data_IF_251025388202
#
_entry.id   IF_251025388202
#
_cell.length_a   1.000
_cell.length_b   1.000
_cell.length_c   1.000
_cell.angle_alpha   90.00
_cell.angle_beta   90.00
_cell.angle_gamma   90.00
#
_symmetry.space_group_name_H-M   'P 1'
#
loop_
_entity.id
_entity.type
_entity.pdbx_description
1 polymer ?
#
# COMPACT_ATOMS: atom_id res chain seq x y z
N UNK A 1 14.80 -5.36 10.63
CA UNK A 1 13.29 -6.38 9.42
C UNK A 1 12.62 -6.39 9.78
N UNK A 2 11.34 -5.76 10.21
CA UNK A 2 10.58 -6.00 10.73
C UNK A 2 9.08 -7.18 9.68
N UNK A 3 9.38 -8.56 10.07
CA UNK A 3 8.47 -9.11 9.28
C UNK A 3 7.42 -8.93 9.47
N UNK A 4 6.29 -8.44 8.29
CA UNK A 4 5.10 -8.12 8.38
C UNK A 4 4.58 -9.56 8.30
N UNK A 5 3.57 -9.32 9.17
CA UNK A 5 3.02 -10.65 9.89
C UNK A 5 1.89 -10.82 8.52
N UNK A 6 1.72 -12.14 8.34
CA UNK A 6 0.68 -12.47 6.88
C UNK A 6 -1.35 -11.66 7.04
N UNK A 7 -0.98 -11.09 8.57
CA UNK A 7 -2.57 -10.64 8.14
C UNK A 7 -2.79 -9.24 7.28
N UNK A 8 -1.32 -8.67 7.61
CA UNK A 8 -1.29 -7.42 7.49
C UNK A 8 -0.76 -7.13 5.71
N UNK A 9 -0.42 -8.09 5.39
CA UNK A 9 -0.11 -8.16 3.49
C UNK A 9 -1.14 -8.75 2.69
N UNK A 10 -1.03 -7.41 1.65
CA UNK A 10 -1.88 -7.39 0.36
C UNK A 10 -1.17 -8.32 -0.33
N UNK A 11 -1.91 -9.28 -0.59
CA UNK A 11 -1.35 -10.16 -1.47
C UNK A 11 -1.16 -9.77 -3.05
N UNK A 12 0.12 -10.61 -3.79
CA UNK A 12 0.20 -9.95 -5.10
C UNK A 12 -0.99 -10.50 -6.37
N UNK A 13 -0.86 -9.86 -7.27
CA UNK A 13 -2.13 -10.36 -8.31
C UNK A 13 -1.80 -11.58 -8.59
N UNK A 14 -0.87 -12.26 -8.98
CA UNK A 14 -0.33 -13.56 -8.91
C UNK A 14 -1.08 -14.30 -8.09
N UNK A 15 -0.84 -13.81 -6.79
CA UNK A 15 -0.87 -15.13 -5.25
C UNK A 15 -2.73 -14.54 -5.15
N UNK A 16 -3.41 -13.81 -5.51
CA UNK A 16 -4.66 -13.39 -5.65
C UNK A 16 -5.76 -14.63 -6.79
N UNK A 17 -5.11 -14.30 -8.04
CA UNK A 17 -5.68 -15.15 -8.93
C UNK A 17 -5.68 -16.43 -8.68
N UNK A 18 -4.25 -17.00 -8.66
CA UNK A 18 -4.59 -18.35 -7.94
C UNK A 18 -5.54 -19.25 -7.10
N UNK A 19 -5.21 -17.91 -5.71
CA UNK A 19 -5.94 -18.18 -4.89
C UNK A 19 -7.54 -18.16 -4.95
N UNK A 20 -7.82 -17.99 -5.93
CA UNK A 20 -9.02 -18.23 -6.72
C UNK A 20 -9.65 -19.31 -7.20
N UNK A 21 -8.86 -20.21 -7.73
CA UNK A 21 -8.87 -21.17 -8.59
C UNK A 21 -9.18 -22.80 -7.51
N UNK A 22 -8.81 -22.50 -6.41
CA UNK A 22 -9.10 -23.77 -5.17
C UNK A 22 -10.00 -22.59 -3.95
N UNK A 23 -9.90 -21.42 -4.03
CA UNK A 23 -10.48 -20.96 -2.99
C UNK A 23 -12.36 -21.28 -2.76
N UNK A 24 -12.65 -22.05 -1.64
CA UNK A 24 -14.19 -22.07 -1.42
C UNK A 24 -14.51 -20.61 -1.23
N UNK A 25 -14.60 -20.00 -2.32
CA UNK A 25 -15.88 -18.80 -2.01
C UNK A 25 -17.46 -18.59 -1.67
N UNK A 26 -17.69 -19.57 -1.62
CA UNK A 26 -19.37 -19.74 -1.66
C UNK A 26 -19.26 -20.17 0.04
N UNK A 27 -18.85 -20.35 0.73
CA UNK A 27 -18.46 -20.70 1.93
C UNK A 27 -18.96 -18.71 2.89
N UNK A 28 -17.83 -18.22 2.10
CA UNK A 28 -18.46 -16.14 2.41
C UNK A 28 -19.36 -15.73 1.13
N UNK A 29 -20.62 -16.17 1.37
CA UNK A 29 -21.53 -16.05 0.39
C UNK A 29 -22.02 -14.33 0.17
N UNK A 30 -21.57 -13.63 1.53
CA UNK A 30 -21.78 -12.27 0.96
C UNK A 30 -20.48 -11.57 0.34
N UNK A 31 -19.31 -11.78 0.41
CA UNK A 31 -18.08 -11.76 -0.50
C UNK A 31 -18.31 -12.12 -2.27
N UNK A 32 -18.90 -13.34 -2.19
CA UNK A 32 -19.33 -13.93 -3.36
C UNK A 32 -20.60 -13.12 -4.11
N UNK A 33 -21.24 -12.86 -3.18
CA UNK A 33 -22.21 -12.34 -4.22
C UNK A 33 -22.27 -10.78 -4.66
N UNK A 34 -21.22 -9.79 -3.72
CA UNK A 34 -20.83 -9.07 -3.88
C UNK A 34 -19.75 -8.57 -5.19
N UNK A 35 -18.52 -9.74 -4.76
CA UNK A 35 -17.41 -9.89 -6.43
C UNK A 35 -18.39 -10.16 -7.65
N UNK A 36 -19.05 -10.44 -7.28
CA UNK A 36 -20.06 -12.01 -9.23
C UNK A 36 -21.48 -10.09 -9.34
N UNK A 37 -21.71 -9.34 -8.13
CA UNK A 37 -22.27 -8.44 -8.44
C UNK A 37 -21.77 -6.93 -9.11
N UNK A 38 -20.08 -7.00 -8.33
CA UNK A 38 -19.56 -6.06 -9.23
C UNK A 38 -18.96 -6.21 -10.89
N UNK A 39 -18.59 -7.90 -11.18
CA UNK A 39 -18.18 -8.28 -11.95
C UNK A 39 -19.14 -7.84 -13.02
N UNK A 40 -20.61 -8.35 -12.83
CA UNK A 40 -21.47 -8.46 -13.73
C UNK A 40 -21.57 -6.64 -14.26
N UNK A 41 -21.65 -5.89 -13.12
CA UNK A 41 -21.80 -4.16 -13.58
C UNK A 41 -20.22 -3.44 -13.92
N UNK A 42 -19.14 -4.43 -14.10
CA UNK A 42 -17.95 -3.63 -14.35
C UNK A 42 -17.86 -2.80 -15.53
N UNK A 43 -17.71 -1.78 -15.68
CA UNK A 43 -17.45 -1.03 -16.96
C UNK A 43 -18.42 -1.14 -17.96
N UNK A 44 -19.94 -1.01 -17.20
CA UNK A 44 -21.16 -1.07 -17.92
C UNK A 44 -21.79 0.42 -17.48
N UNK A 45 -22.29 1.08 -18.40
CA UNK A 45 -22.92 2.47 -18.04
C UNK A 45 -24.42 2.05 -17.55
N UNK A 46 -25.07 1.21 -18.37
CA UNK A 46 -26.37 0.82 -17.53
C UNK A 46 -26.39 -0.66 -16.60
N UNK A 47 -26.53 -0.46 -15.60
CA UNK A 47 -26.27 -1.21 -14.52
C UNK A 47 -27.80 -1.92 -14.45
N UNK A 48 -26.89 -3.61 -13.65
CA UNK A 48 -28.74 -4.38 -13.51
C UNK A 48 -28.58 -4.14 -11.68
N UNK A 49 -29.90 -4.49 -11.35
CA UNK A 49 -29.96 -4.33 -9.81
C UNK A 49 -29.80 -5.97 -9.24
N UNK A 50 -29.06 -5.81 -8.55
CA UNK A 50 -28.70 -7.47 -8.00
C UNK A 50 -29.08 -8.27 -6.52
N UNK A 51 -29.99 -7.11 -6.32
CA UNK A 51 -30.26 -7.46 -4.86
C UNK A 51 -31.09 -8.56 -4.67
N UNK A 52 -31.69 -8.23 -5.26
CA UNK A 52 -32.75 -9.63 -5.52
C UNK A 52 -32.12 -11.07 -6.10
N UNK A 53 -31.30 -11.17 -6.70
CA UNK A 53 -30.05 -11.98 -7.31
C UNK A 53 -29.74 -13.04 -6.23
N UNK A 54 -29.28 -14.50 -6.62
CA UNK A 54 -28.71 -14.80 -5.50
C UNK A 54 -27.71 -15.68 -5.98
N UNK A 55 -26.74 -16.48 -5.22
CA UNK A 55 -25.33 -16.88 -5.75
C UNK A 55 -25.97 -18.57 -6.05
N UNK A 56 -25.96 -18.83 -7.18
CA UNK A 56 -26.27 -20.25 -7.81
C UNK A 56 -25.15 -21.10 -8.20
N UNK A 57 -25.05 -22.18 -7.96
CA UNK A 57 -24.09 -23.49 -8.99
C UNK A 57 -24.51 -23.39 -10.10
N UNK A 58 -23.06 -23.47 -11.05
CA UNK A 58 -23.17 -23.92 -12.49
C UNK A 58 -23.53 -25.82 -12.97
N UNK A 59 -22.05 -26.30 -12.38
CA UNK A 59 -21.80 -27.43 -11.55
C UNK A 59 -22.59 -27.75 -10.17
N UNK A 60 -23.77 -28.53 -10.02
CA UNK A 60 -24.60 -28.63 -9.17
C UNK A 60 -24.23 -28.95 -7.68
N UNK A 61 -24.26 -28.84 -6.69
CA UNK A 61 -24.13 -30.09 -5.16
C UNK A 61 -24.44 -31.20 -5.28
N UNK A 62 -25.26 -31.75 -6.04
CA UNK A 62 -25.55 -33.01 -6.31
C UNK A 62 -25.35 -33.65 -7.83
N UNK A 63 -24.43 -34.21 -8.25
CA UNK A 63 -24.05 -34.55 -9.56
C UNK A 63 -25.28 -35.76 -9.75
N UNK A 64 -25.82 -34.99 -10.84
CA UNK A 64 -26.60 -36.09 -11.53
C UNK A 64 -25.72 -37.01 -12.26
N UNK A 65 -26.33 -37.98 -13.27
CA UNK A 65 -25.69 -38.78 -14.18
C UNK A 65 -24.88 -38.05 -15.50
N UNK A 66 -26.20 -36.65 -16.14
CA UNK A 66 -25.70 -35.81 -17.13
C UNK A 66 -24.49 -35.50 -16.64
N UNK A 67 -24.25 -34.81 -15.38
CA UNK A 67 -23.37 -33.85 -15.01
C UNK A 67 -21.63 -34.73 -15.01
N UNK A 68 -22.10 -35.98 -14.06
CA UNK A 68 -21.01 -37.39 -14.30
C UNK A 68 -20.24 -37.72 -15.82
N UNK A 69 -21.20 -37.59 -16.73
CA UNK A 69 -20.88 -37.61 -17.85
C UNK A 69 -20.06 -36.57 -18.72
N UNK A 70 -20.55 -35.47 -18.29
CA UNK A 70 -19.91 -34.26 -18.58
C UNK A 70 -18.80 -33.84 -18.12
N UNK A 71 -17.90 -34.26 -17.00
CA UNK A 71 -16.98 -34.03 -16.00
C UNK A 71 -16.27 -35.34 -16.82
N UNK A 72 -16.47 -36.06 -17.21
CA UNK A 72 -15.90 -37.36 -17.25
C UNK A 72 -15.44 -38.74 -16.14
N UNK A 73 -14.11 -39.37 -16.31
CA UNK A 73 -13.93 -40.21 -15.15
C UNK A 73 -13.54 -39.29 -13.68
N UNK A 74 -13.12 -38.43 -13.93
CA UNK A 74 -12.41 -37.40 -12.46
C UNK A 74 -13.65 -36.74 -12.37
N UNK A 75 -15.03 -36.96 -12.12
CA UNK A 75 -16.50 -36.63 -11.64
C UNK A 75 -15.70 -35.85 -10.56
N UNK A 76 -15.40 -36.93 -9.42
CA UNK A 76 -15.43 -36.86 -8.25
C UNK A 76 -14.49 -36.00 -7.69
N UNK A 77 -13.03 -35.71 -8.25
CA UNK A 77 -11.71 -34.72 -7.87
C UNK A 77 -12.55 -33.22 -8.35
N UNK A 78 -13.10 -33.23 -9.58
CA UNK A 78 -13.59 -31.92 -10.46
C UNK A 78 -14.45 -31.73 -9.58
N UNK A 79 -15.03 -32.39 -8.87
CA UNK A 79 -16.25 -31.64 -7.92
C UNK A 79 -15.84 -31.33 -6.83
N UNK A 80 -15.11 -31.73 -6.12
CA UNK A 80 -14.68 -31.93 -4.98
C UNK A 80 -13.99 -30.14 -5.01
N UNK A 81 -13.15 -30.25 -5.84
CA UNK A 81 -11.71 -29.15 -5.88
C UNK A 81 -12.60 -27.98 -6.44
N UNK A 82 -13.48 -27.97 -7.11
CA UNK A 82 -14.32 -26.93 -8.25
C UNK A 82 -15.67 -26.52 -8.03
N UNK A 83 -16.21 -27.44 -6.57
CA UNK A 83 -17.73 -26.76 -6.45
C UNK A 83 -18.22 -25.61 -6.04
N UNK A 84 -17.18 -24.69 -5.33
CA UNK A 84 -17.89 -23.77 -4.47
C UNK A 84 -16.73 -22.57 -4.59
N UNK A 85 -15.40 -22.62 -5.74
CA UNK A 85 -14.92 -21.84 -6.62
C UNK A 85 -15.79 -20.80 -7.47
N UNK A 86 -15.10 -19.88 -7.84
CA UNK A 86 -15.53 -18.29 -8.09
C UNK A 86 -15.68 -18.61 -9.46
N UNK A 87 -15.05 -19.59 -10.75
CA UNK A 87 -15.74 -19.94 -12.02
C UNK A 87 -17.14 -20.51 -12.21
N UNK A 88 -16.67 -21.28 -11.00
CA UNK A 88 -18.12 -22.12 -10.53
C UNK A 88 -19.69 -22.02 -10.25
N UNK A 89 -19.35 -20.68 -9.66
CA UNK A 89 -20.99 -19.57 -9.66
C UNK A 89 -21.12 -18.33 -10.39
N UNK A 90 -22.49 -18.10 -10.07
CA UNK A 90 -23.00 -17.35 -10.99
C UNK A 90 -24.37 -16.59 -10.11
N UNK A 91 -24.63 -15.46 -10.82
CA UNK A 91 -26.13 -14.26 -10.04
C UNK A 91 -27.38 -15.03 -11.06
N UNK A 92 -28.47 -15.59 -10.40
CA UNK A 92 -29.95 -15.25 -10.58
C UNK A 92 -30.92 -15.25 -9.55
N UNK A 93 -31.71 -15.24 -9.96
CA UNK A 93 -33.31 -15.15 -9.29
C UNK A 93 -34.39 -16.71 -9.66
N UNK A 94 -33.51 -17.60 -10.62
CA UNK A 94 -33.90 -18.73 -10.65
C UNK A 94 -33.37 -19.73 -10.01
N UNK A 95 -32.50 -19.61 -8.94
CA UNK A 95 -31.93 -20.55 -8.02
C UNK A 95 -32.63 -21.96 -7.80
N UNK A 96 -34.03 -21.95 -7.35
CA UNK A 96 -34.93 -22.79 -7.25
C UNK A 96 -35.17 -23.83 -8.12
N UNK A 97 -35.48 -23.12 -9.70
CA UNK A 97 -35.32 -23.40 -10.99
C UNK A 97 -34.41 -24.62 -11.85
N UNK A 98 -33.25 -23.97 -11.39
CA UNK A 98 -31.95 -24.53 -11.69
C UNK A 98 -31.65 -25.96 -11.20
N UNK A 99 -31.10 -25.15 -9.76
CA UNK A 99 -30.54 -26.65 -8.84
C UNK A 99 -30.23 -27.79 -9.64
N UNK A 100 -30.24 -29.10 -9.50
CA UNK A 100 -29.83 -30.40 -10.24
C UNK A 100 -29.70 -30.59 -11.19
N UNK A 101 -30.55 -29.24 -11.88
CA UNK A 101 -30.55 -30.30 -13.48
C UNK A 101 -29.28 -29.93 -14.34
N UNK A 102 -29.08 -30.44 -15.41
CA UNK A 102 -28.55 -30.57 -16.69
C UNK A 102 -27.66 -29.04 -16.78
N UNK A 103 -26.42 -29.16 -17.27
CA UNK A 103 -25.94 -28.39 -17.97
C UNK A 103 -26.41 -27.09 -19.53
N UNK A 104 -26.97 -27.93 -19.61
CA UNK A 104 -28.07 -27.55 -21.06
C UNK A 104 -29.12 -26.67 -20.62
N UNK A 105 -29.46 -27.67 -19.80
CA UNK A 105 -30.70 -26.84 -19.30
C UNK A 105 -31.15 -25.46 -18.61
N UNK A 106 -29.79 -25.36 -17.59
CA UNK A 106 -29.25 -24.07 -16.99
C UNK A 106 -28.84 -23.05 -17.71
N UNK A 107 -27.81 -23.20 -18.93
CA UNK A 107 -27.62 -22.81 -19.89
C UNK A 107 -29.37 -21.88 -20.56
N UNK A 108 -30.07 -22.96 -20.66
CA UNK A 108 -31.21 -22.08 -21.84
C UNK A 108 -31.90 -21.27 -20.62
N UNK A 109 -31.70 -21.93 -19.39
CA UNK A 109 -32.98 -20.86 -18.68
C UNK A 109 -31.90 -19.31 -18.37
N UNK A 110 -30.64 -19.58 -18.25
CA UNK A 110 -29.96 -18.29 -18.17
C UNK A 110 -30.28 -17.55 -19.67
N UNK A 111 -29.95 -18.16 -20.38
CA UNK A 111 -30.33 -17.64 -21.87
C UNK A 111 -32.00 -16.89 -22.15
N UNK A 112 -32.74 -17.35 -21.66
CA UNK A 112 -33.97 -16.83 -21.36
C UNK A 112 -34.29 -15.78 -20.31
N UNK A 113 -33.85 -16.33 -19.16
CA UNK A 113 -34.38 -15.25 -18.14
C UNK A 113 -33.43 -14.50 -17.27
N UNK A 114 -32.09 -14.81 -17.74
CA UNK A 114 -31.08 -13.92 -16.82
C UNK A 114 -31.06 -12.99 -17.01
N UNK A 115 -30.56 -11.79 -16.23
CA UNK A 115 -29.80 -10.51 -17.02
C UNK A 115 -28.51 -10.09 -16.75
N UNK A 116 -28.19 -10.90 -15.71
CA UNK A 116 -26.44 -11.19 -15.70
C UNK A 116 -25.50 -11.46 -17.03
N UNK A 117 -25.17 -10.87 -17.90
CA UNK A 117 -25.12 -11.20 -19.18
C UNK A 117 -23.23 -11.14 -19.59
N UNK A 118 -22.30 -10.14 -18.62
CA UNK A 118 -21.11 -9.89 -18.31
C UNK A 118 -20.44 -11.41 -17.85
N UNK A 119 -20.91 -11.34 -16.92
CA UNK A 119 -21.16 -12.52 -15.63
C UNK A 119 -21.24 -14.03 -16.52
N UNK A 120 -21.65 -14.15 -17.01
CA UNK A 120 -22.15 -15.30 -17.48
C UNK A 120 -22.09 -15.92 -18.90
N UNK A 121 -21.35 -14.94 -19.83
CA UNK A 121 -20.54 -15.01 -21.37
C UNK A 121 -20.02 -16.24 -21.43
N UNK A 122 -18.99 -16.89 -20.48
CA UNK A 122 -18.15 -17.96 -20.51
C UNK A 122 -19.55 -18.84 -20.79
N UNK A 123 -20.19 -19.07 -19.42
CA UNK A 123 -21.40 -20.19 -19.63
C UNK A 123 -22.37 -19.88 -20.91
N UNK A 124 -22.90 -18.99 -21.38
CA UNK A 124 -23.74 -18.89 -22.51
C UNK A 124 -22.76 -19.11 -23.83
N UNK A 125 -21.60 -18.82 -23.87
CA UNK A 125 -20.87 -19.27 -25.10
C UNK A 125 -19.76 -21.27 -24.95
N UNK A 126 -20.17 -21.66 -24.05
CA UNK A 126 -19.74 -23.13 -23.49
C UNK A 126 -20.55 -24.34 -23.72
N UNK A 127 -19.79 -25.30 -24.44
CA UNK A 127 -20.69 -26.11 -24.63
C UNK A 127 -20.63 -27.70 -23.55
N UNK A 128 -19.45 -27.26 -23.07
CA UNK A 128 -19.14 -28.18 -22.30
C UNK A 128 -18.72 -28.04 -20.70
N UNK A 129 -19.29 -28.00 -19.69
CA UNK A 129 -18.87 -27.34 -18.78
C UNK A 129 -17.84 -28.18 -17.48
N UNK A 130 -16.55 -28.26 -17.76
CA UNK A 130 -15.21 -29.23 -17.23
C UNK A 130 -14.62 -28.45 -16.34
N UNK A 131 -13.39 -29.15 -15.94
CA UNK A 131 -12.53 -28.49 -14.89
C UNK A 131 -11.75 -27.23 -16.12
N UNK A 132 -11.50 -28.21 -17.08
CA UNK A 132 -10.58 -26.58 -17.94
C UNK A 132 -11.72 -25.29 -17.63
N UNK A 133 -12.55 -25.49 -18.48
CA UNK A 133 -13.67 -24.28 -18.83
C UNK A 133 -13.84 -23.54 -17.10
N UNK A 134 -14.16 -24.26 -15.76
CA UNK A 134 -14.64 -23.80 -14.56
C UNK A 134 -13.05 -22.94 -13.83
N UNK A 135 -11.71 -23.04 -14.18
CA UNK A 135 -10.27 -22.63 -14.17
C UNK A 135 -10.26 -21.42 -14.94
N UNK A 136 -10.49 -21.82 -16.31
CA UNK A 136 -10.33 -20.73 -17.79
C UNK A 136 -11.34 -19.04 -16.98
N UNK A 137 -12.38 -19.85 -16.48
CA UNK A 137 -13.65 -18.65 -15.99
C UNK A 137 -12.79 -18.31 -14.75
N UNK A 138 -12.30 -18.89 -14.25
CA UNK A 138 -11.82 -17.98 -12.70
C UNK A 138 -10.93 -17.56 -12.60
N UNK A 139 -9.83 -17.27 -14.05
CA UNK A 139 -8.67 -16.63 -14.10
C UNK A 139 -9.05 -15.37 -14.67
N UNK A 140 -10.24 -15.57 -15.98
CA UNK A 140 -10.62 -14.18 -16.36
C UNK A 140 -11.23 -13.34 -15.39
N UNK A 141 -12.29 -13.93 -14.27
CA UNK A 141 -13.29 -13.43 -14.11
C UNK A 141 -12.05 -12.90 -12.46
N UNK A 142 -10.91 -13.26 -12.48
CA UNK A 142 -10.01 -12.63 -11.07
C UNK A 142 -9.57 -11.74 -12.01
N UNK A 143 -8.92 -11.72 -12.73
CA UNK A 143 -8.30 -10.50 -13.66
C UNK A 143 -8.95 -9.25 -13.48
N UNK A 144 -10.57 -9.60 -13.72
CA UNK A 144 -11.59 -8.60 -13.63
C UNK A 144 -11.76 -8.03 -12.90
N UNK A 145 -11.82 -8.32 -11.13
CA UNK A 145 -11.52 -8.19 -9.88
C UNK A 145 -10.74 -7.92 -9.92
N UNK A 146 -9.26 -7.85 -9.77
CA UNK A 146 -7.97 -7.14 -10.14
C UNK A 146 -8.22 -5.94 -10.92
N UNK A 147 -8.96 -5.50 -11.27
CA UNK A 147 -8.52 -4.02 -12.33
C UNK A 147 -10.30 -3.31 -11.44
N UNK A 148 -11.32 -4.26 -11.10
CA UNK A 148 -12.52 -3.77 -10.24
C UNK A 148 -11.99 -3.21 -9.07
N UNK A 149 -11.00 -3.68 -8.06
CA UNK A 149 -10.56 -3.24 -6.86
C UNK A 149 -8.93 -3.02 -6.98
N UNK A 150 -8.44 -2.04 -7.92
CA UNK A 150 -7.28 -1.94 -7.81
C UNK A 150 -6.52 -1.51 -7.25
N UNK A 151 -5.70 -1.73 -6.33
CA UNK A 151 -4.90 -1.01 -5.40
C UNK A 151 -3.66 -0.02 -5.86
N UNK A 152 -4.18 1.43 -5.58
CA UNK A 152 -2.98 2.30 -5.96
C UNK A 152 -2.13 2.39 -5.54
N UNK A 153 -0.87 2.36 -6.98
CA UNK A 153 0.35 1.88 -6.32
C UNK A 153 0.71 3.56 -5.41
N UNK A 154 0.78 3.06 -4.27
CA UNK A 154 1.99 4.14 -3.24
C UNK A 154 3.17 4.50 -4.09
N UNK A 155 3.19 6.01 -3.62
CA UNK A 155 4.63 6.38 -4.09
C UNK A 155 5.70 6.36 -2.92
N UNK A 156 5.91 5.35 -2.38
CA UNK A 156 6.58 5.49 -0.96
C UNK A 156 6.45 6.07 0.22
N UNK A 157 5.56 7.27 -0.54
CA UNK A 157 5.79 8.25 0.85
C UNK A 157 4.86 8.19 2.41
N UNK A 158 4.30 7.08 2.40
CA UNK A 158 3.47 6.69 3.40
C UNK A 158 2.30 7.34 3.67
N UNK A 159 1.27 6.58 4.17
CA UNK A 159 -0.18 7.52 4.93
C UNK A 159 0.53 8.35 6.20
N UNK A 160 0.68 9.93 5.57
CA UNK A 160 0.42 10.62 6.89
C UNK A 160 -0.78 11.14 7.16
N UNK A 161 -0.67 10.82 8.59
CA UNK A 161 -1.99 11.17 9.59
C UNK A 161 -2.04 12.65 9.97
N UNK A 162 -1.00 13.30 9.56
CA UNK A 162 -0.93 14.89 10.28
C UNK A 162 -0.80 15.42 8.96
N UNK A 163 -1.22 16.75 8.78
CA UNK A 163 -0.95 17.55 7.87
C UNK A 163 0.54 18.38 7.77
N UNK A 164 1.41 17.50 7.15
CA UNK A 164 2.50 18.28 6.69
C UNK A 164 2.67 18.32 5.17
N UNK A 165 3.51 19.26 5.43
CA UNK A 165 4.35 19.91 3.91
C UNK A 165 5.41 19.23 4.13
N UNK A 166 6.05 18.49 2.82
CA UNK A 166 7.37 18.49 2.48
C UNK A 166 8.37 19.53 2.47
N UNK A 167 9.36 19.82 2.09
CA UNK A 167 11.07 20.91 1.95
C UNK A 167 11.80 20.22 1.69
N UNK A 168 12.69 20.57 0.55
CA UNK A 168 14.09 20.33 0.55
C UNK A 168 14.88 21.41 1.08
N UNK A 169 16.16 21.34 0.94
CA UNK A 169 17.02 22.33 1.28
C UNK A 169 16.87 23.92 0.57
N UNK A 170 16.46 23.73 -0.52
CA UNK A 170 16.09 24.85 -1.87
C UNK A 170 14.83 25.64 -1.29
N UNK A 171 14.31 25.41 -0.04
CA UNK A 171 13.09 26.11 0.53
C UNK A 171 13.12 27.79 0.29
N UNK A 172 11.65 28.25 0.05
CA UNK A 172 11.74 29.79 0.58
C UNK A 172 11.54 29.86 1.85
N UNK A 173 12.66 31.10 2.10
CA UNK A 173 11.92 31.78 3.70
C UNK A 173 10.73 31.81 4.22
N UNK A 174 10.01 32.56 3.21
CA UNK A 174 8.58 33.11 3.85
C UNK A 174 7.82 31.45 4.17
N UNK A 175 7.59 30.40 2.85
CA UNK A 175 7.45 28.98 3.56
C UNK A 175 7.13 28.69 4.98
N UNK A 176 8.49 28.61 5.28
CA UNK A 176 9.00 27.63 6.68
C UNK A 176 9.28 28.63 7.85
N UNK A 177 8.45 30.06 7.53
CA UNK A 177 8.55 31.33 8.79
C UNK A 177 7.56 30.89 9.39
N UNK A 178 7.48 30.89 10.73
CA UNK A 178 6.42 30.73 11.83
C UNK A 178 6.03 29.32 11.84
N UNK A 179 6.58 28.21 11.13
CA UNK A 179 5.97 26.79 11.01
C UNK A 179 6.66 25.61 12.11
N UNK A 180 6.00 25.13 12.50
CA UNK A 180 6.95 23.94 13.41
C UNK A 180 7.29 22.41 12.68
N UNK A 181 8.45 22.30 13.30
CA UNK A 181 9.17 21.21 12.38
C UNK A 181 8.38 19.54 13.04
N UNK A 182 8.11 19.03 12.03
CA UNK A 182 7.60 17.92 12.18
C UNK A 182 8.64 16.47 12.01
N UNK A 183 9.27 16.30 11.01
CA UNK A 183 10.30 15.59 10.84
C UNK A 183 11.50 15.55 9.60
N UNK A 184 12.21 14.75 9.48
CA UNK A 184 12.90 14.77 8.70
C UNK A 184 13.82 12.95 8.33
N UNK A 185 14.06 13.45 6.62
CA UNK A 185 14.12 12.21 5.96
C UNK A 185 14.77 12.25 5.02
N UNK A 186 16.32 11.38 5.61
CA UNK A 186 17.12 11.10 4.12
C UNK A 186 16.57 9.54 3.55
N UNK A 187 16.60 10.17 2.05
CA UNK A 187 15.88 9.27 1.38
C UNK A 187 16.87 8.11 0.81
N UNK A 188 17.91 8.19 0.86
CA UNK A 188 18.68 6.99 1.17
C UNK A 188 18.29 5.85 2.29
N UNK A 189 18.31 6.14 3.27
CA UNK A 189 18.28 5.47 4.21
C UNK A 189 16.75 5.19 4.09
N UNK A 190 16.30 5.61 3.64
CA UNK A 190 14.43 5.01 4.24
C UNK A 190 13.40 5.49 5.68
N UNK A 191 14.46 6.16 6.22
CA UNK A 191 13.90 6.34 7.56
C UNK A 191 13.53 7.69 7.58
N UNK A 192 12.48 7.74 8.40
CA UNK A 192 12.11 9.43 8.82
C UNK A 192 11.75 9.45 10.37
N UNK A 193 12.34 10.46 11.00
CA UNK A 193 12.32 10.78 12.00
C UNK A 193 11.78 11.86 12.64
N UNK A 194 10.90 11.20 13.56
CA UNK A 194 10.65 12.60 14.33
C UNK A 194 11.04 13.65 14.75
N UNK A 195 10.77 15.20 14.51
CA UNK A 195 11.53 16.06 15.12
C UNK A 195 10.43 17.35 15.72
N UNK A 196 10.24 17.67 16.85
CA UNK A 196 9.19 18.39 17.62
C UNK A 196 9.76 20.32 17.29
N UNK A 197 10.86 19.90 17.21
CA UNK A 197 11.21 22.32 16.73
C UNK A 197 12.52 21.84 15.50
N UNK A 198 12.77 22.77 14.99
CA UNK A 198 14.26 22.97 14.36
C UNK A 198 15.29 22.48 14.46
N UNK A 199 15.73 23.04 16.08
CA UNK A 199 16.89 22.37 17.30
C UNK A 199 17.10 20.97 16.85
N UNK A 200 16.03 20.30 17.65
CA UNK A 200 16.23 18.91 17.15
C UNK A 200 16.54 18.59 16.06
N UNK A 201 15.86 19.08 14.85
CA UNK A 201 15.92 18.74 13.37
C UNK A 201 17.38 18.44 13.52
N UNK A 202 18.14 19.20 13.97
CA UNK A 202 19.81 19.96 13.66
C UNK A 202 20.01 18.77 14.67
N UNK A 203 19.83 18.41 15.78
CA UNK A 203 20.74 17.77 16.32
C UNK A 203 20.58 15.77 15.70
N UNK A 204 19.60 16.11 15.40
CA UNK A 204 19.14 14.53 14.81
C UNK A 204 20.16 14.35 13.68
N UNK A 205 20.43 15.44 12.77
CA UNK A 205 21.31 15.46 11.57
C UNK A 205 22.87 15.53 12.07
N UNK A 206 23.44 15.65 13.47
CA UNK A 206 24.03 16.11 13.74
C UNK A 206 24.79 14.37 14.12
N UNK A 207 23.68 13.85 15.03
CA UNK A 207 23.94 12.17 15.12
C UNK A 207 24.20 11.41 14.28
N UNK A 208 23.29 11.86 12.87
CA UNK A 208 23.02 11.11 11.92
C UNK A 208 24.30 10.57 11.57
N UNK A 209 25.16 11.93 11.15
CA UNK A 209 26.89 12.45 10.57
C UNK A 209 27.82 11.70 11.39
N UNK A 210 27.78 11.99 12.80
CA UNK A 210 28.16 11.59 13.88
C UNK A 210 28.51 10.06 13.67
N UNK A 211 27.73 9.51 12.86
CA UNK A 211 27.70 7.72 12.98
C UNK A 211 28.09 7.64 11.82
N UNK A 212 28.01 8.19 11.02
CA UNK A 212 28.89 8.43 9.90
C UNK A 212 30.24 8.44 9.37
N UNK A 213 30.55 9.73 10.05
CA UNK A 213 32.14 9.83 10.19
C UNK A 213 32.03 11.07 11.44
N UNK A 214 32.26 10.09 12.99
CA UNK A 214 32.79 10.75 13.75
C UNK A 214 34.04 11.38 14.06
N UNK A 215 35.29 11.40 13.64
CA UNK A 215 36.78 11.82 13.06
C UNK A 215 35.99 13.22 12.71
N UNK A 216 35.52 13.40 11.48
CA UNK A 216 35.27 14.55 11.05
C UNK A 216 34.49 15.22 11.56
N UNK A 217 33.14 14.90 12.67
CA UNK A 217 32.07 15.37 13.53
C UNK A 217 33.21 16.37 14.10
N UNK A 218 34.29 15.22 14.86
CA UNK A 218 35.43 16.25 16.14
C UNK A 218 36.01 17.28 15.82
N UNK A 219 36.98 17.48 14.20
CA UNK A 219 37.65 18.68 13.12
C UNK A 219 36.41 19.38 13.17
N UNK A 220 35.26 19.27 12.98
CA UNK A 220 34.04 20.30 12.42
C UNK A 220 34.01 20.89 13.84
N UNK A 221 33.98 20.51 15.08
CA UNK A 221 33.50 21.04 16.57
C UNK A 221 34.96 21.67 17.12
N UNK A 222 36.19 21.53 16.54
CA UNK A 222 37.21 21.56 16.36
C UNK A 222 37.65 23.54 16.06
N UNK A 223 37.19 22.94 14.65
CA UNK A 223 36.95 24.41 14.11
C UNK A 223 36.06 25.79 14.34
N UNK A 224 34.70 25.19 15.34
CA UNK A 224 34.32 26.11 15.50
C UNK A 224 33.44 26.47 14.33
N UNK A 225 32.25 25.48 14.62
CA UNK A 225 31.50 25.51 13.45
C UNK A 225 30.54 26.20 13.28
N UNK A 226 30.46 27.66 12.14
CA UNK A 226 29.38 28.36 11.88
C UNK A 226 28.31 28.44 10.28
N UNK A 227 27.34 28.20 10.84
CA UNK A 227 26.53 27.93 8.96
C UNK A 227 27.20 29.17 7.93
N UNK A 228 27.40 30.44 9.13
CA UNK A 228 27.85 31.83 8.20
C UNK A 228 29.26 32.27 8.25
N UNK A 229 29.87 32.59 7.69
CA UNK A 229 31.25 32.75 6.84
C UNK A 229 31.38 34.20 8.23
N UNK A 230 30.72 35.15 8.30
CA UNK A 230 30.60 35.96 8.95
C UNK A 230 29.84 36.03 10.42
N UNK A 231 29.54 35.29 10.69
CA UNK A 231 28.64 34.72 11.59
C UNK A 231 29.21 34.79 13.15
N UNK A 232 28.51 35.60 14.04
CA UNK A 232 28.74 35.22 15.46
C UNK A 232 28.47 34.37 16.29
N UNK A 233 29.04 33.41 16.91
CA UNK A 233 28.52 32.32 18.02
C UNK A 233 28.07 31.61 16.94
N UNK A 234 29.10 30.08 17.20
CA UNK A 234 29.27 28.61 16.72
C UNK A 234 28.15 27.77 16.97
N UNK A 235 27.98 27.28 16.41
CA UNK A 235 26.94 25.99 16.43
C UNK A 235 27.15 24.58 16.84
N UNK A 236 28.28 24.64 16.72
CA UNK A 236 29.20 23.23 17.37
C UNK A 236 30.50 23.48 17.99
N UNK A 237 30.60 22.90 18.90
CA UNK A 237 32.06 23.43 18.99
C UNK A 237 32.12 22.07 20.21
N UNK A 238 33.74 21.95 20.44
CA UNK A 238 34.19 20.72 21.57
C UNK A 238 34.51 21.35 23.13
N UNK A 239 34.34 22.68 23.27
CA UNK A 239 34.80 23.40 24.53
C UNK A 239 34.12 22.47 25.62
N UNK A 240 34.47 22.25 26.56
CA UNK A 240 34.49 21.89 27.70
C UNK A 240 33.70 23.37 28.78
N UNK A 241 33.27 22.64 29.59
CA UNK A 241 32.94 23.37 30.61
C UNK A 241 31.62 24.41 30.34
N UNK A 242 30.97 24.28 29.29
CA UNK A 242 30.04 24.57 28.73
C UNK A 242 28.88 24.78 29.62
N UNK A 243 28.04 26.24 30.37
CA UNK A 243 26.95 26.31 31.34
C UNK A 243 25.86 25.13 30.92
N UNK A 244 25.50 24.08 31.29
CA UNK A 244 24.09 23.42 31.28
C UNK A 244 22.66 24.52 30.76
N UNK A 245 22.52 25.29 29.74
CA UNK A 245 21.52 26.13 29.38
C UNK A 245 20.64 25.83 28.41
N UNK A 246 19.31 26.59 28.02
CA UNK A 246 18.73 26.20 26.94
C UNK A 246 19.51 26.45 25.32
N UNK A 247 20.61 27.49 25.38
CA UNK A 247 21.60 27.41 24.61
C UNK A 247 23.13 26.64 24.45
N UNK A 248 23.34 26.22 25.08
CA UNK A 248 24.31 24.72 25.03
C UNK A 248 24.15 23.40 25.48
N UNK A 249 23.80 22.33 24.92
CA UNK A 249 23.40 20.96 25.06
C UNK A 249 24.89 19.87 24.57
N UNK A 250 25.45 18.63 25.16
CA UNK A 250 25.94 18.26 25.42
C UNK A 250 25.43 17.29 24.23
N UNK A 251 25.72 16.88 23.54
CA UNK A 251 25.63 15.78 22.29
C UNK A 251 26.36 14.39 22.63
N UNK A 252 27.71 14.60 22.77
CA UNK A 252 28.65 13.61 23.28
C UNK A 252 29.55 13.96 24.44
N UNK A 253 30.73 13.07 24.51
CA UNK A 253 32.04 13.42 24.83
C UNK A 253 32.72 14.65 23.76
N UNK A 254 33.16 15.66 23.61
CA UNK A 254 34.05 16.78 23.36
C UNK A 254 33.02 16.70 22.18
N UNK A 255 31.77 16.90 22.00
CA UNK A 255 30.24 17.70 21.21
C UNK A 255 29.48 18.20 21.94
N UNK A 256 29.75 19.59 21.55
CA UNK A 256 28.53 20.30 21.94
C UNK A 256 27.79 21.20 20.81
N UNK A 257 26.48 21.52 20.77
CA UNK A 257 25.38 22.08 20.05
C UNK A 257 25.40 23.39 21.38
N UNK A 258 26.03 24.61 20.42
CA UNK A 258 25.71 25.99 21.34
C UNK A 258 25.02 26.89 20.18
N UNK A 259 25.03 27.78 21.40
CA UNK A 259 23.55 28.88 20.94
C UNK A 259 22.56 29.00 20.63
N UNK A 260 21.59 29.98 20.04
CA UNK A 260 19.97 30.12 19.71
C UNK A 260 20.20 29.93 18.21
N UNK A 261 18.98 29.44 17.98
CA UNK A 261 18.87 28.73 16.83
C UNK A 261 17.17 29.39 15.76
N UNK A 262 17.50 30.35 14.46
CA UNK A 262 16.45 30.53 13.77
C UNK A 262 16.42 29.19 13.50
N UNK A 263 14.53 29.51 12.46
CA UNK A 263 14.65 27.97 11.62
C UNK A 263 15.66 27.96 10.71
N UNK A 264 15.74 29.27 9.91
CA UNK A 264 17.17 29.66 8.89
C UNK A 264 18.11 29.19 8.92
N UNK A 265 18.71 29.59 10.10
CA UNK A 265 19.84 29.05 10.78
C UNK A 265 20.14 27.66 10.72
N UNK A 266 18.84 26.74 11.62
CA UNK A 266 19.20 25.29 11.25
C UNK A 266 19.50 24.93 9.89
N UNK A 267 18.24 25.23 8.86
CA UNK A 267 18.82 24.44 7.87
C UNK A 267 19.89 24.92 7.00
N UNK A 268 20.80 26.54 7.16
CA UNK A 268 21.50 26.45 6.60
C UNK A 268 22.88 25.56 7.56
N UNK A 269 23.23 25.38 8.65
CA UNK A 269 23.70 24.70 9.37
C UNK A 269 23.89 23.11 8.68
N UNK A 270 22.74 22.87 8.29
CA UNK A 270 22.41 21.08 7.75
C UNK A 270 22.95 21.19 6.53
N UNK A 271 22.57 22.58 5.82
CA UNK A 271 22.87 22.35 4.56
C UNK A 271 24.39 22.66 4.45
N UNK A 272 24.95 23.67 5.42
CA UNK A 272 26.56 23.29 5.58
C UNK A 272 26.81 22.15 5.61
N UNK A 273 26.45 21.09 7.03
CA UNK A 273 27.27 20.07 7.11
C UNK A 273 26.97 18.76 5.70
N UNK A 274 26.03 19.01 5.14
CA UNK A 274 26.05 18.37 4.34
C UNK A 274 26.95 18.16 3.08
N UNK A 275 27.11 19.44 3.06
CA UNK A 275 28.10 19.85 2.28
C UNK A 275 29.31 19.34 2.37
N UNK A 276 29.89 19.60 3.93
CA UNK A 276 31.25 19.33 4.66
C UNK A 276 31.00 17.62 4.19
N UNK A 277 29.79 16.79 4.36
CA UNK A 277 30.29 15.50 3.94
C UNK A 277 30.11 15.10 2.47
N UNK A 278 29.67 15.58 1.99
CA UNK A 278 30.27 15.17 0.70
C UNK A 278 28.35 14.65 -0.05
N UNK A 279 27.77 15.06 1.41
CA UNK A 279 25.87 14.12 0.91
C UNK A 279 25.04 15.35 0.09
N UNK A 280 24.78 14.70 -1.37
CA UNK A 280 24.09 15.23 -1.82
C UNK A 280 22.33 15.83 -1.15
N UNK A 281 22.23 17.02 -1.58
CA UNK A 281 20.99 17.86 -0.62
C UNK A 281 19.74 17.87 -1.11
N UNK A 282 19.70 16.72 -2.39
CA UNK A 282 18.47 15.92 -2.93
C UNK A 282 18.40 15.10 -1.86
N UNK A 283 19.40 14.54 -1.09
CA UNK A 283 18.80 13.09 -0.70
C UNK A 283 18.15 13.23 0.94
N UNK A 284 17.85 14.96 1.07
CA UNK A 284 17.32 15.16 2.42
C UNK A 284 16.10 16.07 1.91
N UNK A 285 15.05 15.51 3.14
CA UNK A 285 13.77 16.01 3.08
C UNK A 285 13.69 16.86 4.42
N UNK A 286 12.70 17.66 4.94
CA UNK A 286 12.14 17.93 6.39
C UNK A 286 10.53 18.17 5.80
N UNK A 287 10.05 17.66 6.73
CA UNK A 287 8.75 17.74 6.71
C UNK A 287 8.24 18.99 8.16
N UNK A 288 7.19 19.73 8.04
CA UNK A 288 6.80 20.94 8.51
C UNK A 288 5.32 20.91 8.91
N UNK A 289 4.67 20.55 9.38
CA UNK A 289 3.26 21.19 9.92
C UNK A 289 2.66 22.36 9.04
N UNK A 290 1.30 21.91 8.03
CA UNK A 290 0.76 23.13 7.97
C UNK A 290 -0.01 23.90 8.67
N UNK A 291 0.59 25.18 8.19
CA UNK A 291 0.04 26.01 8.94
C UNK A 291 -1.70 26.75 9.21
N UNK A 292 -1.85 26.89 10.35
CA UNK A 292 -3.07 26.59 10.56
C UNK A 292 -3.62 27.86 10.16
#
# INVERSE_FOLDING_TARGET
>A
MYDLKTHDEIPSDYHFVNNLLTMDIYRQRKVAKYMLSKLENYNFKEQILTDELTVEHVMPQTLTASWRKMLGNNHEEIHENYLHTLGNLTLTGYNSTLSNKSFDEKKETLIKYSKANHLNKDILNCEIWNEKNIITRTKRLGEEILKIFEVPEHDGRGLRFEAVEEFDLNYNYEEIKGRRAFSIKFIDMDKEIKTNNFRNMLIEVIHILDNIDSRKMDDIAADLFNPWESGKNDKISNFEGLPNNQYHQKLRDNLYLVGGFSSAGVIESIRKLMNLYNIDENQFVFYLRVSE
#
